data_IF_333843310416
#
_entry.id   IF_333843310416
#
_cell.length_a   1.000
_cell.length_b   1.000
_cell.length_c   1.000
_cell.angle_alpha   90.00
_cell.angle_beta   90.00
_cell.angle_gamma   90.00
#
_symmetry.space_group_name_H-M   'P 1'
#
loop_
_entity.id
_entity.type
_entity.pdbx_description
1 polymer ?
#
# COMPACT_ATOMS: atom_id res chain seq x y z
N UNK A 1 11.81 0.01 -19.49
CA UNK A 1 11.32 0.83 -18.90
C UNK A 1 10.63 1.25 -18.34
N UNK A 2 11.05 2.20 -17.21
CA UNK A 2 10.43 2.97 -16.00
C UNK A 2 9.14 3.34 -16.24
N UNK A 3 8.26 2.68 -15.73
CA UNK A 3 7.08 3.12 -15.58
C UNK A 3 6.62 4.80 -15.54
N UNK A 4 6.11 5.75 -15.73
CA UNK A 4 5.98 7.07 -15.40
C UNK A 4 4.88 7.13 -14.21
N UNK A 5 5.16 8.41 -13.54
CA UNK A 5 4.00 8.79 -12.63
C UNK A 5 2.35 9.37 -13.26
N UNK A 6 1.65 8.90 -13.04
CA UNK A 6 -0.40 9.79 -13.47
C UNK A 6 -0.14 10.85 -12.67
N UNK A 7 -0.69 11.74 -13.39
CA UNK A 7 -1.20 12.78 -12.58
C UNK A 7 -2.23 12.57 -11.93
N UNK A 8 -3.14 13.20 -11.12
CA UNK A 8 -4.25 13.18 -10.66
C UNK A 8 -5.22 12.99 -11.96
N UNK A 9 -5.47 13.71 -12.70
CA UNK A 9 -6.24 13.97 -13.70
C UNK A 9 -6.69 12.42 -14.15
N UNK A 10 -5.59 11.77 -14.48
CA UNK A 10 -5.04 10.17 -15.48
C UNK A 10 -5.63 9.16 -14.04
N UNK A 11 -5.24 9.66 -12.98
CA UNK A 11 -5.63 8.42 -12.22
C UNK A 11 -7.34 8.65 -11.85
N UNK A 12 -7.53 9.84 -11.81
CA UNK A 12 -9.83 10.11 -11.82
C UNK A 12 -9.78 9.44 -12.74
N UNK A 13 -9.35 9.55 -13.95
CA UNK A 13 -10.32 8.90 -15.40
C UNK A 13 -10.33 7.15 -15.25
N UNK A 14 -9.02 6.87 -14.86
CA UNK A 14 -8.64 5.23 -14.68
C UNK A 14 -9.86 4.90 -13.52
N UNK A 15 -9.86 5.87 -12.58
CA UNK A 15 -11.69 4.87 -11.73
C UNK A 15 -12.52 5.10 -11.71
N UNK A 16 -12.69 6.20 -12.91
CA UNK A 16 -14.13 6.08 -13.47
C UNK A 16 -14.27 5.15 -14.43
N UNK A 17 -13.77 4.51 -14.95
CA UNK A 17 -13.57 3.18 -15.91
C UNK A 17 -13.35 1.97 -15.56
N UNK A 18 -12.75 2.22 -14.43
CA UNK A 18 -12.28 0.82 -13.72
C UNK A 18 -13.15 0.48 -12.61
N UNK A 19 -13.49 0.96 -12.08
CA UNK A 19 -14.89 0.86 -11.22
C UNK A 19 -14.74 0.06 -9.86
N UNK A 20 -13.29 0.24 -9.60
CA UNK A 20 -12.19 -0.74 -8.63
C UNK A 20 -12.42 0.14 -6.73
N UNK A 21 -12.89 -0.86 -5.99
CA UNK A 21 -12.87 -0.27 -4.29
C UNK A 21 -11.31 -0.06 -4.29
N UNK A 22 -10.51 -0.69 -4.89
CA UNK A 22 -8.80 -0.41 -4.51
C UNK A 22 -8.45 0.17 -5.93
N UNK A 23 -7.44 0.99 -5.74
CA UNK A 23 -6.34 1.45 -7.13
C UNK A 23 -5.31 0.25 -7.60
N UNK A 24 -5.49 -0.37 -8.78
CA UNK A 24 -5.11 -1.36 -9.10
C UNK A 24 -4.50 -1.11 -10.63
N UNK A 25 -3.40 -0.07 -10.92
CA UNK A 25 -2.92 0.49 -12.01
C UNK A 25 -1.88 -0.05 -12.24
N UNK A 26 -1.56 -1.30 -13.36
CA UNK A 26 0.04 -1.62 -13.43
C UNK A 26 0.84 -0.45 -14.49
N UNK A 27 0.55 -0.11 -15.27
CA UNK A 27 0.67 1.62 -16.09
C UNK A 27 1.17 2.54 -15.02
N UNK A 28 1.03 2.85 -14.29
CA UNK A 28 1.17 3.85 -12.99
C UNK A 28 2.24 3.55 -12.18
N UNK A 29 3.49 4.20 -11.70
CA UNK A 29 4.37 4.25 -11.42
C UNK A 29 3.83 5.07 -9.46
N UNK A 30 3.35 5.56 -9.02
CA UNK A 30 3.29 6.04 -8.12
C UNK A 30 3.00 5.23 -7.13
N UNK A 31 3.44 5.17 -5.93
CA UNK A 31 3.25 4.26 -4.53
C UNK A 31 2.14 4.71 -4.07
N UNK A 32 1.54 6.14 -4.21
CA UNK A 32 0.44 6.87 -3.18
C UNK A 32 0.11 7.49 -3.81
N UNK A 33 -1.22 7.47 -4.09
CA UNK A 33 -2.35 8.31 -4.89
C UNK A 33 -3.28 8.89 -4.00
N UNK A 34 -3.92 10.06 -4.34
CA UNK A 34 -5.17 10.32 -3.82
C UNK A 34 -6.30 9.23 -3.68
N UNK A 35 -7.27 9.64 -2.53
CA UNK A 35 -8.16 8.79 -2.55
C UNK A 35 -9.62 9.58 -3.00
N UNK A 36 -10.28 8.26 -3.92
CA UNK A 36 -11.26 8.95 -5.05
C UNK A 36 -12.34 9.98 -4.36
N UNK A 37 -12.60 10.12 -2.73
CA UNK A 37 -13.48 10.34 -1.94
C UNK A 37 -12.94 10.69 -0.90
N UNK A 38 -12.86 12.16 -0.45
CA UNK A 38 -12.09 13.03 0.85
C UNK A 38 -10.81 12.98 0.80
N UNK A 39 -10.06 13.40 1.84
CA UNK A 39 -8.87 13.84 2.32
C UNK A 39 -8.01 12.78 2.41
N UNK A 40 -7.16 12.26 1.74
CA UNK A 40 -5.76 11.69 2.23
C UNK A 40 -5.62 10.61 0.75
N UNK A 41 -4.53 9.82 1.03
CA UNK A 41 -4.08 9.11 0.23
C UNK A 41 -4.30 7.47 0.53
N UNK A 42 -4.14 6.88 -0.64
CA UNK A 42 -4.09 5.66 -0.99
C UNK A 42 -2.98 4.64 -1.65
N UNK A 43 -2.66 3.72 -1.52
CA UNK A 43 -1.27 2.30 -2.44
C UNK A 43 -1.83 2.26 -3.55
N UNK A 44 -1.20 2.27 -4.32
CA UNK A 44 -1.67 1.36 -5.77
C UNK A 44 -0.72 0.02 -5.41
N UNK A 45 -1.75 -0.77 -5.64
CA UNK A 45 -2.00 -2.38 -5.16
C UNK A 45 -1.26 -2.84 -6.86
N UNK A 46 -0.79 -2.64 -7.63
CA UNK A 46 -0.32 -3.00 -8.88
C UNK A 46 1.08 -2.78 -8.81
N UNK A 47 1.27 -1.72 -7.65
CA UNK A 47 3.22 -1.09 -7.59
C UNK A 47 3.22 -2.27 -6.63
N UNK A 48 5.06 -3.01 -7.06
CA UNK A 48 5.38 -4.03 -6.34
C UNK A 48 5.99 -2.97 -5.07
N UNK A 49 6.20 -2.05 -4.80
CA UNK A 49 6.93 -1.37 -3.41
C UNK A 49 5.48 -1.60 -2.61
N UNK A 50 4.11 -1.61 -2.78
CA UNK A 50 3.62 -1.55 -1.73
C UNK A 50 3.28 -2.88 -1.24
N UNK A 51 3.48 -4.00 -2.03
CA UNK A 51 3.73 -5.62 -1.36
C UNK A 51 5.46 -5.25 -0.48
N UNK A 52 6.27 -4.50 -0.67
CA UNK A 52 7.24 -4.33 0.24
C UNK A 52 6.82 -3.61 1.20
N UNK A 53 6.17 -2.48 1.23
CA UNK A 53 5.69 -1.71 2.39
C UNK A 53 4.75 -2.70 3.27
N UNK A 54 3.52 -3.35 2.75
CA UNK A 54 2.90 -4.47 3.51
C UNK A 54 3.66 -5.54 4.26
N UNK A 55 4.69 -5.70 3.53
CA UNK A 55 5.65 -6.69 4.21
C UNK A 55 6.38 -6.60 5.50
N UNK A 56 6.91 -4.95 5.30
CA UNK A 56 7.55 -4.53 6.77
C UNK A 56 6.76 -4.38 7.83
N UNK A 57 5.72 -3.64 7.45
CA UNK A 57 4.57 -3.53 8.45
C UNK A 57 4.19 -4.89 9.11
N UNK A 58 3.90 -5.75 8.48
CA UNK A 58 3.64 -7.01 9.15
C UNK A 58 4.18 -8.24 9.75
N UNK A 59 5.61 -7.84 9.04
CA UNK A 59 7.03 -8.28 10.00
C UNK A 59 7.46 -8.01 11.10
N UNK A 60 7.03 -6.74 11.31
CA UNK A 60 7.34 -5.47 12.09
C UNK A 60 6.54 -6.08 13.69
N UNK A 61 5.23 -6.02 13.39
CA UNK A 61 4.12 -6.65 14.38
C UNK A 61 3.95 -7.87 14.53
N UNK A 62 4.14 -8.90 13.72
CA UNK A 62 5.17 -10.14 13.99
C UNK A 62 5.98 -10.29 14.93
N UNK A 63 7.20 -10.33 14.50
CA UNK A 63 8.86 -9.80 15.51
C UNK A 63 8.22 -8.80 16.89
N UNK A 64 7.35 -8.08 16.80
CA UNK A 64 6.49 -7.90 18.35
C UNK A 64 6.20 -8.76 18.77
N UNK A 65 5.15 -9.27 18.58
CA UNK A 65 4.72 -10.24 18.93
C UNK A 65 5.75 -11.22 19.60
N UNK A 66 6.22 -11.86 18.36
CA UNK A 66 7.38 -13.03 19.36
C UNK A 66 8.24 -12.36 20.55
N UNK A 67 8.89 -11.29 20.26
CA UNK A 67 9.08 -10.78 21.27
C UNK A 67 8.76 -10.20 22.55
N UNK A 68 7.32 -9.96 22.26
CA UNK A 68 6.64 -9.91 23.96
C UNK A 68 6.39 -11.49 24.61
N UNK A 69 6.02 -12.10 23.73
CA UNK A 69 6.04 -13.90 23.97
C UNK A 69 7.15 -14.44 24.79
N UNK A 70 8.33 -14.11 24.06
CA UNK A 70 9.75 -14.49 24.51
C UNK A 70 10.04 -13.75 26.54
N UNK A 71 9.80 -12.28 26.00
CA UNK A 71 9.78 -11.80 27.13
C UNK A 71 8.62 -12.05 28.49
N UNK A 72 7.43 -12.72 28.10
CA UNK A 72 6.69 -12.97 28.84
C UNK A 72 7.26 -14.29 29.45
N UNK A 73 7.53 -15.62 29.09
CA UNK A 73 7.98 -16.63 28.89
C UNK A 73 9.43 -16.48 30.01
N UNK A 74 10.26 -15.82 30.44
CA UNK A 74 11.50 -14.84 31.37
C UNK A 74 11.11 -14.88 32.54
N UNK A 75 9.83 -14.25 32.79
CA UNK A 75 9.44 -13.31 33.87
C UNK A 75 8.01 -14.40 34.60
N UNK A 76 7.67 -15.54 33.90
CA UNK A 76 6.61 -16.38 35.05
C UNK A 76 7.96 -17.67 35.70
#
# INVERSE_FOLDING_TARGET
MDKRKWTKQEIDTYRENNSTFYYLNPEDSNFLVPKPYGLGWTVNWANPKTWFFVFLITSFYVARFFYRRQKKSKNT
#
